data_IF_572079828467
#
_entry.id   IF_572079828467
#
_cell.length_a   1.000
_cell.length_b   1.000
_cell.length_c   1.000
_cell.angle_alpha   90.00
_cell.angle_beta   90.00
_cell.angle_gamma   90.00
#
_symmetry.space_group_name_H-M   'P 1'
#
loop_
_entity.id
_entity.type
_entity.pdbx_description
1 polymer ?
#
# COMPACT_ATOMS: atom_id res chain seq x y z
N UNK A 1 -46.91 -36.50 12.29
CA UNK A 1 -46.84 -35.06 12.10
C UNK A 1 -45.17 -34.90 12.47
N UNK A 2 -44.41 -34.70 11.66
CA UNK A 2 -42.77 -34.64 11.66
C UNK A 2 -42.80 -33.69 12.39
N UNK A 3 -42.35 -32.56 13.42
CA UNK A 3 -41.74 -31.64 13.74
C UNK A 3 -40.58 -31.11 12.64
N UNK A 4 -40.23 -30.42 12.11
CA UNK A 4 -39.32 -30.31 11.49
C UNK A 4 -38.47 -28.95 12.22
N UNK A 5 -37.41 -29.50 13.07
CA UNK A 5 -36.31 -28.59 13.90
C UNK A 5 -35.65 -27.92 13.02
N UNK A 6 -36.25 -26.28 12.44
CA UNK A 6 -35.31 -25.26 11.92
C UNK A 6 -34.45 -24.97 12.72
N UNK A 7 -33.50 -25.38 12.54
CA UNK A 7 -32.37 -25.11 13.03
C UNK A 7 -31.53 -23.99 12.37
N UNK A 8 -31.31 -22.65 12.54
CA UNK A 8 -31.05 -21.34 12.34
C UNK A 8 -29.80 -21.74 12.27
N UNK A 9 -29.08 -22.43 11.16
CA UNK A 9 -27.82 -22.41 10.75
C UNK A 9 -27.41 -21.37 10.08
N UNK A 10 -26.68 -20.66 10.88
CA UNK A 10 -25.40 -19.85 11.10
C UNK A 10 -25.62 -18.18 9.84
N UNK A 11 -26.50 -17.24 10.23
CA UNK A 11 -25.58 -16.23 9.82
C UNK A 11 -24.22 -15.53 10.25
N UNK A 12 -23.88 -16.36 10.67
CA UNK A 12 -22.37 -16.15 11.32
C UNK A 12 -21.50 -15.76 10.70
N UNK A 13 -21.49 -15.55 9.49
CA UNK A 13 -20.50 -15.19 9.05
C UNK A 13 -20.62 -13.93 7.48
N UNK A 14 -22.04 -13.70 7.42
CA UNK A 14 -21.90 -12.81 6.13
C UNK A 14 -21.91 -11.51 6.83
N UNK A 15 -21.11 -10.54 6.16
CA UNK A 15 -21.11 -9.14 6.35
C UNK A 15 -23.04 -8.48 6.87
N UNK A 16 -22.48 -7.75 7.76
CA UNK A 16 -23.95 -6.94 8.21
C UNK A 16 -24.23 -5.99 7.53
N UNK A 17 -23.13 -5.62 6.48
CA UNK A 17 -23.49 -4.23 5.30
C UNK A 17 -22.92 -4.66 4.23
N UNK A 18 -23.10 -4.19 2.54
CA UNK A 18 -21.81 -3.71 1.80
C UNK A 18 -21.50 -2.75 1.91
N UNK A 19 -20.09 -2.33 1.52
CA UNK A 19 -19.51 -1.21 1.74
C UNK A 19 -18.41 -1.19 0.02
N UNK A 20 -18.78 0.02 -0.71
CA UNK A 20 -18.92 0.55 -1.64
C UNK A 20 -18.06 2.13 -1.93
N UNK A 21 -16.99 2.15 -2.64
CA UNK A 21 -15.82 2.97 -2.52
C UNK A 21 -16.17 3.41 -4.29
N UNK A 22 -16.31 4.78 -4.68
CA UNK A 22 -16.13 5.02 -6.20
C UNK A 22 -15.24 6.38 -5.91
N UNK A 23 -14.04 6.47 -6.47
CA UNK A 23 -12.98 7.57 -6.13
C UNK A 23 -13.39 8.04 -7.75
N UNK A 24 -13.93 9.46 -7.90
CA UNK A 24 -13.93 10.40 -9.47
C UNK A 24 -12.65 10.37 -9.93
N UNK A 25 -12.58 9.88 -11.30
CA UNK A 25 -11.48 9.91 -11.98
C UNK A 25 -10.55 9.08 -12.04
N UNK A 26 -9.99 8.41 -13.00
CA UNK A 26 -8.99 6.89 -12.83
C UNK A 26 -7.85 7.87 -12.72
N UNK A 27 -7.70 8.81 -13.20
CA UNK A 27 -5.82 9.34 -13.36
C UNK A 27 -6.32 11.10 -12.97
N UNK A 28 -5.28 11.07 -11.99
CA UNK A 28 -5.31 12.55 -10.96
C UNK A 28 -3.68 13.12 -11.23
N UNK A 29 -3.15 14.41 -11.02
CA UNK A 29 -1.76 15.20 -10.77
C UNK A 29 -1.85 14.93 -9.23
N UNK A 30 -0.46 15.58 -9.23
CA UNK A 30 0.26 16.01 -7.61
C UNK A 30 -0.84 17.39 -7.69
N UNK A 31 -1.24 17.17 -6.55
CA UNK A 31 -1.29 18.63 -5.66
C UNK A 31 -3.30 18.56 -6.26
N UNK A 32 -3.88 17.64 -7.04
CA UNK A 32 -5.20 17.75 -7.23
C UNK A 32 -6.07 17.06 -6.41
N UNK A 33 -7.77 17.22 -6.15
CA UNK A 33 -8.33 16.93 -5.27
C UNK A 33 -8.97 15.28 -5.81
N UNK A 34 -8.49 14.78 -5.10
CA UNK A 34 -9.45 13.34 -5.19
C UNK A 34 -10.65 13.41 -4.41
N UNK A 35 -11.84 13.33 -5.09
CA UNK A 35 -13.24 12.82 -4.53
C UNK A 35 -13.50 11.76 -4.53
N UNK A 36 -14.13 11.08 -3.72
CA UNK A 36 -14.58 9.94 -3.20
C UNK A 36 -15.83 9.87 -2.56
N UNK A 37 -16.61 8.99 -3.64
CA UNK A 37 -18.06 8.67 -2.31
C UNK A 37 -17.97 6.95 -1.85
N UNK A 38 -18.03 7.43 -0.66
CA UNK A 38 -18.66 5.82 0.03
C UNK A 38 -19.92 5.44 0.59
N UNK A 39 -20.33 4.51 0.06
CA UNK A 39 -21.69 3.93 -0.22
C UNK A 39 -21.63 2.82 0.82
N UNK A 40 -22.73 2.78 1.72
CA UNK A 40 -22.81 1.95 3.23
C UNK A 40 -24.18 1.22 2.58
N UNK A 41 -23.98 0.06 2.42
CA UNK A 41 -25.60 -0.57 2.11
C UNK A 41 -26.02 -1.37 3.49
N UNK A 42 -26.61 -1.36 4.39
CA UNK A 42 -26.56 -2.42 5.87
C UNK A 42 -27.63 -3.61 5.19
N UNK A 43 -27.26 -4.61 5.23
CA UNK A 43 -28.20 -5.87 5.07
C UNK A 43 -29.11 -6.18 6.65
N UNK A 44 -28.46 -5.58 7.80
CA UNK A 44 -29.41 -5.74 9.18
C UNK A 44 -28.99 -4.31 9.68
N UNK A 45 -29.43 -4.47 10.90
CA UNK A 45 -29.04 -3.31 12.13
C UNK A 45 -27.86 -3.54 12.83
N UNK A 46 -26.75 -2.21 12.91
CA UNK A 46 -25.73 -2.57 13.71
C UNK A 46 -24.78 -1.73 13.83
N UNK A 47 -24.28 -1.72 14.97
CA UNK A 47 -23.27 -0.45 15.81
C UNK A 47 -21.31 -0.18 15.27
N UNK A 48 -21.42 0.77 14.82
CA UNK A 48 -20.64 1.22 14.46
C UNK A 48 -19.61 2.01 15.72
N UNK A 49 -18.24 1.33 15.11
CA UNK A 49 -17.56 1.82 16.92
C UNK A 49 -17.01 3.32 15.98
N UNK A 50 -16.44 2.84 14.86
CA UNK A 50 -15.66 4.15 14.19
C UNK A 50 -15.61 3.95 12.87
N UNK A 51 -15.77 4.78 12.02
CA UNK A 51 -16.04 4.72 10.68
C UNK A 51 -14.76 5.96 9.69
N UNK A 52 -13.92 5.37 9.21
CA UNK A 52 -12.86 5.95 8.68
C UNK A 52 -13.08 5.91 7.08
N UNK A 53 -12.33 7.03 6.23
CA UNK A 53 -11.87 6.81 4.95
C UNK A 53 -10.31 7.43 5.47
N UNK A 54 -9.42 6.85 4.61
CA UNK A 54 -8.08 7.48 4.43
C UNK A 54 -8.00 7.65 3.01
N UNK A 55 -6.71 8.24 2.66
CA UNK A 55 -5.98 8.48 1.29
C UNK A 55 -4.97 7.60 1.48
N UNK A 56 -4.03 7.04 1.17
CA UNK A 56 -3.20 5.79 1.20
C UNK A 56 -2.22 5.88 0.05
N UNK A 57 -0.94 5.77 0.22
CA UNK A 57 0.02 5.29 -0.41
C UNK A 57 0.41 3.67 -0.27
N UNK A 58 0.80 3.26 -1.69
CA UNK A 58 0.80 1.87 -1.19
C UNK A 58 2.14 1.77 -1.73
N UNK A 59 3.42 1.36 -0.83
CA UNK A 59 4.59 0.74 -1.62
C UNK A 59 4.82 -0.37 -1.60
N UNK A 60 5.12 -0.82 -2.87
CA UNK A 60 5.96 -2.16 -2.76
C UNK A 60 7.14 -2.17 -3.01
N UNK A 61 7.98 -3.04 -2.17
CA UNK A 61 9.07 -3.52 -2.12
C UNK A 61 9.46 -4.45 -2.34
N UNK A 62 10.95 -4.97 -2.99
CA UNK A 62 11.31 -6.39 -2.87
C UNK A 62 12.65 -6.65 -1.93
N UNK A 63 12.08 -7.52 -1.35
CA UNK A 63 13.49 -8.12 -0.23
C UNK A 63 14.25 -9.16 -1.32
N UNK A 64 14.96 -8.93 -0.97
CA UNK A 64 16.39 -10.00 -1.70
C UNK A 64 16.66 -10.89 -0.48
N UNK A 65 16.56 -11.97 -0.08
CA UNK A 65 17.19 -12.98 1.11
C UNK A 65 18.13 -13.97 -0.18
N UNK A 66 19.51 -13.92 0.08
CA UNK A 66 20.51 -15.00 -0.14
C UNK A 66 20.93 -16.19 0.82
N UNK A 67 20.56 -17.01 0.59
CA UNK A 67 20.94 -18.24 1.60
C UNK A 67 21.44 -19.20 1.05
N UNK A 68 22.36 -19.87 1.67
CA UNK A 68 22.84 -21.63 1.18
C UNK A 68 21.94 -22.26 0.38
N UNK A 69 21.03 -22.07 0.33
CA UNK A 69 20.20 -22.87 -0.20
C UNK A 69 19.07 -22.23 -2.02
N UNK A 70 19.82 -21.03 -1.85
CA UNK A 70 19.59 -20.19 -3.14
C UNK A 70 19.31 -18.50 -2.63
N UNK A 71 19.05 -17.93 -3.55
CA UNK A 71 18.47 -16.07 -3.54
C UNK A 71 16.46 -17.09 -3.81
N UNK A 72 16.23 -16.22 -2.76
CA UNK A 72 14.51 -16.00 -2.63
C UNK A 72 14.59 -14.42 -2.88
N UNK A 73 13.04 -14.52 -3.26
CA UNK A 73 12.51 -13.42 -3.73
C UNK A 73 11.51 -12.75 -3.13
N UNK A 74 11.20 -11.74 -1.70
CA UNK A 74 9.63 -11.44 -1.28
C UNK A 74 9.58 -10.33 -1.43
N UNK A 75 8.38 -10.38 -1.67
CA UNK A 75 7.75 -8.88 -2.19
C UNK A 75 6.85 -8.74 -0.38
N UNK A 76 6.92 -7.27 -0.09
CA UNK A 76 6.27 -6.68 0.85
C UNK A 76 5.77 -5.08 0.27
N UNK A 77 4.90 -5.08 1.11
CA UNK A 77 3.76 -4.12 0.72
C UNK A 77 3.82 -3.08 1.95
N UNK A 78 4.01 -1.75 1.66
CA UNK A 78 4.12 -1.02 2.76
C UNK A 78 2.91 0.05 2.71
N UNK A 79 1.52 -0.04 3.23
CA UNK A 79 0.67 1.42 3.49
C UNK A 79 0.82 2.68 4.47
N UNK A 80 0.86 3.81 3.97
CA UNK A 80 0.89 4.59 4.14
C UNK A 80 -0.15 5.79 4.15
N UNK A 81 -0.93 5.72 5.63
CA UNK A 81 -1.60 6.69 5.19
C UNK A 81 -1.71 8.28 5.30
N UNK A 82 -1.91 8.95 4.25
CA UNK A 82 -1.66 10.30 4.34
C UNK A 82 -2.59 11.43 4.86
N UNK A 83 -3.77 10.97 4.94
CA UNK A 83 -4.84 11.93 5.27
C UNK A 83 -5.86 11.25 5.93
N UNK A 84 -6.53 11.30 6.50
CA UNK A 84 -8.02 10.50 6.90
C UNK A 84 -9.11 11.54 7.28
N UNK A 85 -10.13 11.16 7.36
CA UNK A 85 -11.64 11.87 7.49
C UNK A 85 -12.34 10.87 8.19
N UNK A 86 -13.12 11.17 9.27
CA UNK A 86 -14.18 10.27 9.99
C UNK A 86 -15.35 10.11 9.12
N UNK A 87 -15.99 9.05 9.00
CA UNK A 87 -17.18 8.97 8.36
C UNK A 87 -18.60 9.08 8.93
N UNK A 88 -18.25 8.31 10.31
CA UNK A 88 -19.44 8.00 11.37
C UNK A 88 -18.56 7.68 12.66
N UNK A 89 -19.13 7.39 13.57
CA UNK A 89 -18.74 7.58 15.09
C UNK A 89 -19.89 6.82 16.30
N UNK A 90 -19.44 5.89 16.59
CA UNK A 90 -20.40 5.68 17.93
C UNK A 90 -22.03 5.87 17.34
N UNK A 91 -22.36 5.00 16.05
CA UNK A 91 -23.73 5.11 15.43
C UNK A 91 -24.05 3.63 15.64
N UNK A 92 -25.15 3.71 15.67
CA UNK A 92 -26.35 2.68 14.50
C UNK A 92 -26.66 3.11 13.64
N UNK A 93 -26.44 1.46 12.94
CA UNK A 93 -26.82 1.78 11.38
C UNK A 93 -28.16 1.21 11.02
N UNK A 94 -29.28 1.86 10.56
CA UNK A 94 -30.33 0.25 10.51
C UNK A 94 -30.37 -0.02 9.12
N UNK A 95 -31.35 -1.19 8.88
CA UNK A 95 -31.27 -1.82 7.83
C UNK A 95 -31.66 -1.25 6.68
N UNK A 96 -32.80 -0.20 6.70
CA UNK A 96 -33.29 0.24 5.82
C UNK A 96 -32.53 1.60 5.10
N UNK A 97 -31.63 2.28 6.23
CA UNK A 97 -30.74 3.73 5.75
C UNK A 97 -29.70 2.93 5.30
N UNK A 98 -29.68 3.40 3.83
CA UNK A 98 -28.69 3.83 3.30
C UNK A 98 -27.49 4.46 3.69
N UNK A 99 -26.52 4.72 3.90
CA UNK A 99 -25.98 5.87 4.04
C UNK A 99 -24.70 6.01 3.09
N UNK A 100 -24.83 7.47 2.31
CA UNK A 100 -23.96 7.88 1.62
C UNK A 100 -23.37 9.14 1.50
N UNK A 101 -21.97 9.15 1.52
CA UNK A 101 -20.98 10.33 2.32
C UNK A 101 -19.98 10.24 0.97
N UNK A 102 -20.01 11.84 0.34
CA UNK A 102 -19.05 12.18 -0.57
C UNK A 102 -17.98 12.57 0.71
N UNK A 103 -16.43 12.29 -0.05
CA UNK A 103 -15.53 12.97 0.85
C UNK A 103 -14.48 13.44 -0.26
N UNK A 104 -13.42 14.22 0.27
CA UNK A 104 -12.72 15.03 -0.44
C UNK A 104 -11.32 14.85 -0.24
N UNK A 105 -10.34 14.19 -0.45
CA UNK A 105 -8.62 14.57 0.11
C UNK A 105 -8.06 15.22 -1.02
N UNK A 106 -6.96 16.22 -0.81
CA UNK A 106 -5.79 16.93 -1.56
C UNK A 106 -5.24 15.84 -1.55
N UNK A 107 -4.33 15.42 -3.02
CA UNK A 107 -2.59 14.96 -3.36
C UNK A 107 -1.90 15.99 -3.35
N UNK A 108 -0.71 15.26 -2.07
CA UNK A 108 0.60 15.67 -1.75
C UNK A 108 0.86 16.69 -3.05
N UNK A 109 1.51 18.17 -3.14
CA UNK A 109 2.01 18.09 -4.34
C UNK A 109 3.51 17.45 -5.10
N UNK A 110 3.74 16.95 -3.82
CA UNK A 110 5.13 15.83 -3.87
C UNK A 110 4.62 14.50 -4.45
N UNK A 111 3.59 14.21 -4.28
CA UNK A 111 2.98 12.83 -4.64
C UNK A 111 3.56 12.41 -5.86
N UNK A 112 4.24 11.28 -5.12
CA UNK A 112 5.42 9.64 -6.56
C UNK A 112 3.66 9.80 -7.50
N UNK A 113 4.35 9.95 -8.83
CA UNK A 113 3.24 9.02 -9.84
C UNK A 113 3.27 7.36 -9.28
N UNK A 114 2.30 7.33 -10.13
CA UNK A 114 1.89 5.69 -9.65
C UNK A 114 2.71 4.50 -10.39
N UNK A 115 4.03 3.92 -10.21
CA UNK A 115 4.64 2.77 -10.88
C UNK A 115 3.91 1.34 -10.92
N UNK A 116 3.96 1.33 -11.84
CA UNK A 116 3.13 -0.22 -12.24
C UNK A 116 4.45 -1.16 -12.51
N UNK A 117 4.89 -2.38 -11.21
CA UNK A 117 6.06 -2.77 -11.27
C UNK A 117 5.54 -3.77 -11.95
N UNK A 118 5.35 -4.18 -13.17
CA UNK A 118 4.32 -5.42 -14.14
C UNK A 118 5.80 -5.38 -15.52
N UNK A 119 7.13 -5.72 -15.52
CA UNK A 119 7.74 -5.85 -16.78
C UNK A 119 8.63 -7.58 -16.16
N UNK A 120 7.66 -8.57 -16.36
CA UNK A 120 7.72 -9.92 -16.44
C UNK A 120 8.88 -10.41 -15.68
N UNK A 121 10.20 -10.56 -15.82
CA UNK A 121 11.54 -10.62 -15.08
C UNK A 121 12.06 -9.72 -14.05
N UNK A 122 11.45 -8.57 -14.23
CA UNK A 122 12.00 -7.52 -13.22
C UNK A 122 11.27 -7.25 -11.91
N UNK A 123 11.37 -8.04 -11.24
CA UNK A 123 10.68 -7.22 -9.94
C UNK A 123 11.22 -5.45 -9.59
N UNK A 124 9.84 -4.67 -9.95
CA UNK A 124 10.25 -3.32 -9.71
C UNK A 124 9.51 -2.68 -8.33
N UNK A 125 10.42 -2.21 -7.55
CA UNK A 125 9.74 -1.48 -6.90
C UNK A 125 8.53 -0.82 -7.11
N UNK A 126 7.04 -0.45 -6.67
CA UNK A 126 5.91 -0.61 -7.09
C UNK A 126 5.49 1.05 -6.38
N UNK A 127 4.95 2.12 -6.49
CA UNK A 127 3.79 2.76 -6.64
C UNK A 127 2.71 2.98 -6.26
N UNK A 128 1.20 3.20 -5.64
CA UNK A 128 0.29 3.00 -6.01
C UNK A 128 -0.42 3.83 -4.85
N UNK A 129 -1.66 4.02 -5.51
CA UNK A 129 -2.47 5.15 -4.69
C UNK A 129 -3.71 4.84 -4.42
N UNK A 130 -4.24 4.14 -3.26
CA UNK A 130 -5.63 4.30 -3.07
C UNK A 130 -6.46 5.05 -2.00
N UNK A 131 -7.62 4.75 -2.22
CA UNK A 131 -9.08 5.31 -1.28
C UNK A 131 -9.04 4.06 -0.46
N UNK A 132 -9.02 4.38 1.07
CA UNK A 132 -9.21 3.16 1.92
C UNK A 132 -10.50 3.35 2.87
N UNK A 133 -12.08 2.77 2.97
CA UNK A 133 -12.66 2.99 4.10
C UNK A 133 -12.81 1.96 4.95
N UNK A 134 -12.58 1.94 5.83
CA UNK A 134 -12.99 1.12 6.84
C UNK A 134 -14.23 1.28 8.09
N UNK A 135 -14.59 0.15 8.94
CA UNK A 135 -15.73 0.34 9.80
C UNK A 135 -15.43 -0.36 10.33
N UNK A 136 -15.10 0.02 12.02
CA UNK A 136 -14.82 -1.18 12.89
C UNK A 136 -16.24 -1.53 13.47
N UNK A 137 -17.02 -2.99 13.28
CA UNK A 137 -18.45 -2.90 13.42
C UNK A 137 -18.59 -3.71 15.05
N UNK A 138 -19.09 -3.05 16.10
CA UNK A 138 -19.51 -3.63 17.54
C UNK A 138 -19.98 -5.22 17.36
N UNK A 139 -19.74 -6.68 17.77
CA UNK A 139 -19.62 -7.75 17.69
C UNK A 139 -19.85 -8.27 16.48
N UNK A 140 -19.77 -7.46 15.42
CA UNK A 140 -19.56 -8.17 13.82
C UNK A 140 -17.73 -8.53 13.33
N UNK A 141 -17.80 -8.79 12.52
CA UNK A 141 -16.41 -8.43 11.56
C UNK A 141 -16.59 -7.15 10.75
N UNK A 142 -15.06 -6.38 11.16
CA UNK A 142 -15.06 -4.93 10.44
C UNK A 142 -15.00 -5.38 9.03
N UNK A 143 -15.70 -3.87 8.40
CA UNK A 143 -15.86 -3.86 7.04
C UNK A 143 -14.63 -2.88 6.68
N UNK A 144 -13.81 -3.71 4.99
CA UNK A 144 -12.72 -2.45 5.04
C UNK A 144 -13.37 -3.24 3.35
N UNK A 145 -12.98 -1.40 2.26
CA UNK A 145 -12.94 -1.60 1.08
C UNK A 145 -12.06 -0.64 0.39
N UNK A 146 -11.22 -0.66 -0.27
CA UNK A 146 -10.21 -0.21 -0.85
C UNK A 146 -10.63 0.20 -3.00
N UNK A 147 -10.30 1.41 -3.23
CA UNK A 147 -10.10 1.70 -4.52
C UNK A 147 -9.20 2.45 -4.66
N UNK A 148 -8.46 1.53 -6.11
CA UNK A 148 -6.89 2.04 -6.58
C UNK A 148 -7.51 3.27 -7.29
N UNK A 149 -6.29 4.13 -7.71
CA UNK A 149 -6.26 4.81 -8.84
C UNK A 149 -5.12 5.46 -9.32
N UNK A 150 -4.83 6.15 -10.55
CA UNK A 150 -3.51 6.57 -11.11
C UNK A 150 -2.85 7.89 -10.64
N UNK A 151 -2.06 8.37 -10.14
CA UNK A 151 -1.44 9.37 -9.93
C UNK A 151 -0.20 9.48 -11.51
N UNK A 152 -0.54 10.83 -12.13
CA UNK A 152 0.28 10.71 -13.19
C UNK A 152 1.41 11.57 -13.22
N UNK A 153 2.50 11.97 -13.72
CA UNK A 153 3.45 13.00 -13.78
C UNK A 153 2.82 14.04 -14.06
N UNK A 154 3.54 15.48 -13.38
CA UNK A 154 3.31 16.57 -14.27
C UNK A 154 4.20 16.58 -15.13
N UNK A 155 3.39 16.60 -16.58
CA UNK A 155 4.45 17.11 -17.63
C UNK A 155 5.40 18.44 -17.53
N UNK A 156 6.80 18.19 -17.02
CA UNK A 156 7.69 19.08 -17.18
C UNK A 156 7.19 20.01 -18.52
N UNK A 157 6.62 21.56 -18.23
CA UNK A 157 7.27 22.47 -19.18
C UNK A 157 8.24 22.32 -19.45
N UNK A 158 9.22 22.13 -20.64
CA UNK A 158 9.92 22.30 -21.06
C UNK A 158 10.66 23.68 -21.53
N UNK A 159 10.36 24.25 -20.58
CA UNK A 159 10.61 25.98 -20.87
C UNK A 159 11.59 26.16 -21.99
N UNK A 160 12.71 25.21 -22.62
CA UNK A 160 13.89 25.29 -23.00
C UNK A 160 12.82 25.98 -24.31
N UNK A 161 13.37 27.30 -24.69
CA UNK A 161 13.04 28.22 -25.56
C UNK A 161 13.41 27.61 -26.85
N UNK A 162 12.36 27.44 -27.92
CA UNK A 162 12.58 26.58 -28.94
C UNK A 162 13.63 27.14 -29.96
N UNK A 163 14.67 26.07 -29.74
CA UNK A 163 15.91 26.41 -30.14
C UNK A 163 15.89 26.32 -31.83
N UNK A 164 16.47 27.34 -31.84
CA UNK A 164 16.08 28.32 -33.61
C UNK A 164 16.40 27.00 -34.55
N UNK A 165 15.72 26.49 -35.38
CA UNK A 165 16.39 25.73 -36.53
C UNK A 165 17.31 25.85 -37.30
N UNK A 166 18.12 25.94 -36.87
CA UNK A 166 19.11 26.18 -37.86
C UNK A 166 19.63 24.81 -38.56
N UNK A 167 18.69 25.13 -39.57
CA UNK A 167 18.77 24.38 -41.09
C UNK A 167 19.96 24.11 -41.64
N UNK A 168 21.02 23.48 -40.67
CA UNK A 168 22.20 23.94 -41.16
C UNK A 168 22.13 22.25 -42.57
N UNK A 169 21.73 22.61 -43.42
CA UNK A 169 21.76 21.93 -44.96
C UNK A 169 23.63 22.30 -45.23
N UNK A 170 24.20 20.88 -44.57
CA UNK A 170 25.52 20.70 -45.01
C UNK A 170 25.77 19.03 -44.92
N UNK A 171 25.84 18.55 -45.74
CA UNK A 171 26.18 17.18 -46.27
C UNK A 171 27.56 17.48 -46.03
N UNK A 172 28.55 16.28 -45.40
CA UNK A 172 29.59 15.80 -45.48
C UNK A 172 30.01 15.27 -44.61
N UNK A 173 30.55 14.03 -44.44
CA UNK A 173 31.75 13.11 -44.09
C UNK A 173 31.78 12.51 -42.46
N UNK A 174 31.46 11.37 -42.31
CA UNK A 174 32.48 10.70 -41.24
C UNK A 174 32.83 10.64 -40.01
N UNK A 175 32.71 9.99 -38.89
CA UNK A 175 32.86 8.97 -38.50
C UNK A 175 32.34 8.50 -36.96
N UNK A 176 31.77 7.34 -37.33
CA UNK A 176 31.77 6.33 -35.89
C UNK A 176 33.03 5.75 -35.53
N UNK A 177 33.19 6.28 -34.23
CA UNK A 177 34.61 5.11 -33.64
C UNK A 177 33.36 4.39 -32.48
N UNK A 178 33.40 3.40 -32.46
CA UNK A 178 32.71 2.19 -31.96
C UNK A 178 34.02 1.42 -31.08
N UNK A 179 34.47 2.52 -29.70
CA UNK A 179 35.17 1.78 -28.94
C UNK A 179 34.52 0.25 -28.43
N UNK A 180 34.93 -0.73 -28.77
CA UNK A 180 34.92 -2.23 -28.47
C UNK A 180 36.46 -2.32 -27.60
N UNK A 181 36.26 -1.90 -26.31
CA UNK A 181 36.95 -2.58 -25.58
C UNK A 181 36.63 -4.35 -25.52
N UNK A 182 38.01 -5.20 -26.07
CA UNK A 182 37.55 -6.70 -26.27
C UNK A 182 38.35 -7.14 -25.04
N UNK A 183 37.14 -7.61 -24.02
CA UNK A 183 37.41 -8.08 -22.51
C UNK A 183 38.11 -9.53 -23.00
N UNK A 184 39.12 -10.19 -22.63
CA UNK A 184 39.68 -10.96 -23.55
C UNK A 184 39.32 -12.72 -22.64
N UNK A 185 39.58 -13.51 -23.67
CA UNK A 185 39.16 -15.01 -23.22
C UNK A 185 40.21 -15.54 -22.57
N UNK A 186 39.95 -15.95 -21.27
CA UNK A 186 40.92 -16.79 -19.79
C UNK A 186 40.29 -18.33 -19.96
N UNK A 187 40.70 -19.18 -20.62
CA UNK A 187 40.21 -20.29 -20.64
C UNK A 187 41.14 -21.27 -19.85
N UNK A 188 40.54 -22.00 -18.67
CA UNK A 188 41.60 -23.15 -18.40
C UNK A 188 40.39 -24.14 -17.63
N UNK A 189 40.01 -25.37 -18.14
CA UNK A 189 40.49 -27.00 -17.84
C UNK A 189 40.26 -27.53 -17.31
N UNK A 190 39.84 -28.21 -17.48
CA UNK A 190 39.41 -29.97 -16.63
C UNK A 190 39.54 -30.35 -15.72
N UNK A 191 38.87 -30.61 -14.79
CA UNK A 191 38.69 -31.42 -13.25
C UNK A 191 37.88 -32.84 -13.13
N UNK A 192 38.10 -33.83 -14.01
CA UNK A 192 36.84 -34.61 -13.82
C UNK A 192 37.55 -35.22 -12.59
N UNK A 193 36.87 -35.74 -11.62
CA UNK A 193 36.87 -36.15 -10.63
C UNK A 193 35.34 -37.16 -10.17
N UNK A 194 35.06 -38.55 -10.70
CA UNK A 194 34.03 -39.22 -10.15
C UNK A 194 34.60 -39.78 -8.25
N UNK A 195 33.59 -40.08 -7.82
CA UNK A 195 33.67 -40.31 -6.96
C UNK A 195 32.24 -40.46 -6.02
N UNK A 196 31.30 -41.52 -6.22
CA UNK A 196 31.05 -43.17 -5.23
C UNK A 196 30.77 -42.53 -4.29
N UNK A 197 29.83 -43.71 -4.15
CA UNK A 197 28.71 -43.54 -2.70
C UNK A 197 28.64 -42.36 -1.49
N UNK A 198 27.87 -42.26 -0.83
CA UNK A 198 26.94 -42.94 -0.20
C UNK A 198 25.81 -42.69 0.73
N UNK A 199 24.93 -43.52 1.60
CA UNK A 199 23.51 -43.91 1.87
C UNK A 199 23.44 -43.12 3.29
N UNK A 200 22.53 -42.18 2.99
CA UNK A 200 22.54 -41.04 4.13
C UNK A 200 21.37 -41.14 4.82
N UNK A 201 20.19 -42.30 5.50
CA UNK A 201 19.36 -42.59 6.08
C UNK A 201 19.28 -41.35 7.14
N UNK A 202 18.91 -40.05 6.91
CA UNK A 202 19.01 -39.03 8.89
C UNK A 202 17.32 -38.57 8.32
N UNK A 203 16.92 -39.28 9.40
CA UNK A 203 15.27 -38.42 10.29
C UNK A 203 16.24 -37.33 10.96
N UNK A 204 15.62 -36.22 10.75
CA UNK A 204 15.84 -35.11 11.65
C UNK A 204 13.91 -34.83 12.08
N UNK A 205 13.60 -34.54 12.70
CA UNK A 205 13.02 -34.19 13.97
C UNK A 205 13.86 -33.31 14.40
N UNK A 206 13.15 -31.94 14.90
CA UNK A 206 13.73 -30.81 15.10
C UNK A 206 13.53 -29.05 14.84
N UNK A 207 12.44 -29.55 15.66
CA UNK A 207 11.81 -28.32 16.66
C UNK A 207 11.78 -26.83 16.06
N UNK A 208 10.18 -26.65 15.95
CA UNK A 208 9.71 -25.07 15.84
C UNK A 208 10.12 -24.21 17.04
N UNK A 209 11.50 -23.49 16.28
CA UNK A 209 11.29 -21.70 17.12
C UNK A 209 10.36 -21.03 16.96
N UNK A 210 9.79 -21.13 17.91
CA UNK A 210 8.98 -19.47 17.95
C UNK A 210 9.56 -18.36 18.08
N UNK A 211 9.21 -17.41 17.05
CA UNK A 211 10.01 -16.26 16.85
C UNK A 211 8.85 -15.32 18.60
N UNK A 212 10.21 -15.41 19.04
CA UNK A 212 10.07 -14.24 20.28
C UNK A 212 9.93 -12.88 19.60
N UNK A 213 8.82 -12.54 20.19
CA UNK A 213 8.31 -10.96 20.08
C UNK A 213 9.11 -10.24 21.10
N UNK A 214 9.62 -9.25 20.18
CA UNK A 214 11.11 -8.30 20.97
C UNK A 214 10.20 -7.10 20.94
N UNK A 215 9.18 -6.93 22.52
CA UNK A 215 8.56 -5.85 22.66
C UNK A 215 9.66 -4.77 22.97
N UNK A 216 9.86 -3.74 22.19
CA UNK A 216 10.74 -2.75 22.64
C UNK A 216 10.09 -1.38 23.60
N UNK A 217 9.91 -1.62 24.79
CA UNK A 217 9.39 -0.31 25.71
C UNK A 217 10.88 0.19 25.79
N UNK A 218 10.16 1.53 25.29
CA UNK A 218 10.91 2.65 25.27
C UNK A 218 9.84 3.43 26.40
N UNK A 219 9.97 4.06 27.58
CA UNK A 219 9.90 4.62 28.52
C UNK A 219 10.28 5.87 28.42
N UNK A 220 9.67 7.11 28.23
CA UNK A 220 10.02 8.40 28.26
C UNK A 220 9.02 8.93 29.18
N UNK A 221 9.31 9.09 30.41
CA UNK A 221 9.20 10.07 31.04
C UNK A 221 9.36 11.60 30.96
N UNK A 222 8.35 12.43 30.80
CA UNK A 222 8.43 14.19 30.84
C UNK A 222 7.53 14.79 31.17
N UNK A 223 7.33 14.65 32.60
CA UNK A 223 6.72 15.69 33.47
C UNK A 223 7.09 17.09 33.45
N UNK A 224 6.76 18.01 32.90
CA UNK A 224 6.43 19.13 33.46
C UNK A 224 5.05 19.76 33.57
N UNK A 225 4.87 20.09 34.76
CA UNK A 225 3.61 20.94 35.60
C UNK A 225 4.63 22.43 35.41
N UNK A 226 3.16 22.99 34.82
CA UNK A 226 3.39 24.50 34.46
C UNK A 226 2.01 25.07 35.07
N UNK A 227 1.75 25.54 36.63
CA UNK A 227 0.87 26.00 36.83
C UNK A 227 1.24 27.39 36.73
N UNK A 228 0.16 27.88 36.34
CA UNK A 228 0.11 29.23 35.44
C UNK A 228 -1.56 30.20 35.84
N UNK A 229 -1.41 30.49 37.04
CA UNK A 229 -3.12 30.89 37.67
C UNK A 229 -3.14 32.54 37.01
N UNK A 230 -3.82 32.70 35.81
CA UNK A 230 -4.22 34.46 35.52
C UNK A 230 -5.52 34.99 36.02
N UNK A 231 -5.50 35.50 37.34
CA UNK A 231 -6.83 36.11 37.76
C UNK A 231 -6.81 37.37 36.70
N UNK A 232 -7.38 37.92 36.26
CA UNK A 232 -8.06 39.08 35.87
C UNK A 232 -9.14 39.91 36.91
N UNK A 233 -8.84 40.88 37.37
CA UNK A 233 -9.28 41.80 38.07
C UNK A 233 -10.11 42.44 37.27
N UNK A 234 -11.50 42.73 38.25
CA UNK A 234 -12.37 43.42 38.25
C UNK A 234 -11.62 44.95 38.57
N UNK A 235 -11.79 46.02 37.21
CA UNK A 235 -12.29 47.37 37.79
C UNK A 235 -13.40 48.20 37.48
N UNK A 236 -13.83 49.01 38.17
CA UNK A 236 -15.20 50.26 37.64
C UNK A 236 -15.76 50.10 36.62
#
# INVERSE_FOLDING_TARGET
MAGGFDMPFSDFGRPKADLNIRVSGNTLLPGDAVEARVELMPREDFHVRLGKVELVRVETCVQITRSQYGTHYSKKTHAVSLAEETLMENQTVRRMGGHRRDVRFRLPTDALPTMNGAVVQKIEPGIGWEVRASLDVSRARDLSESQAFVVDRIPAFDDSPPQPVVEEAAHRQCALTLNLSRGEVGGQDRGKSEGRDDRGRGRRRGQSRTCQEREVRQRGAGSCRGQGGFRARRDA
#
